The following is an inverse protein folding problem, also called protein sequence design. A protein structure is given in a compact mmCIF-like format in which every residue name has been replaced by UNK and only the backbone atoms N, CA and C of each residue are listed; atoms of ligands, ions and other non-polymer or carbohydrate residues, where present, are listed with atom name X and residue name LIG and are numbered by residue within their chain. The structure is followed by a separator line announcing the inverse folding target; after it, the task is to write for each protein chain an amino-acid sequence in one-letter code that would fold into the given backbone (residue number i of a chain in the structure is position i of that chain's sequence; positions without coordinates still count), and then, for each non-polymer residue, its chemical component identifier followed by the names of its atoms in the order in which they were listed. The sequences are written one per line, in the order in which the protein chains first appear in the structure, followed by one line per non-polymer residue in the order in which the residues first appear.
data_IF_264901584165
#
_entry.id   IF_264901584165
#
_cell.length_a   1.000
_cell.length_b   1.000
_cell.length_c   1.000
_cell.angle_alpha   90.00
_cell.angle_beta   90.00
_cell.angle_gamma   90.00
#
_symmetry.space_group_name_H-M   'P 1'
#
loop_
_entity.id
_entity.type
_entity.pdbx_description
1 polymer ?
#
# COMPACT_ATOMS: atom_id res chain seq x y z
N UNK A 1 -0.96 -19.89 -8.43
CA UNK A 1 -2.08 -19.12 -7.20
C UNK A 1 -1.69 -18.06 -7.73
N UNK A 2 -3.16 -17.23 -8.32
CA UNK A 2 -3.13 -16.04 -8.59
C UNK A 2 -2.31 -14.95 -7.41
N UNK A 3 -1.74 -13.62 -7.76
CA UNK A 3 -0.83 -13.15 -7.21
C UNK A 3 -1.67 -12.40 -6.63
N UNK A 4 -1.62 -12.37 -4.75
CA UNK A 4 -2.85 -11.21 -4.61
C UNK A 4 -2.35 -10.09 -4.30
N UNK A 5 -2.76 -8.84 -4.69
CA UNK A 5 -2.93 -7.33 -4.69
C UNK A 5 -3.35 -6.86 -3.42
N UNK A 6 -2.49 -6.03 -2.38
CA UNK A 6 -2.80 -5.90 -1.56
C UNK A 6 -2.91 -4.38 -0.72
N UNK A 7 -3.86 -3.60 -0.69
CA UNK A 7 -3.64 -2.26 -0.44
C UNK A 7 -3.54 -2.04 1.02
N UNK A 8 -2.32 -1.08 1.17
CA UNK A 8 -1.84 -0.69 2.57
C UNK A 8 -2.07 1.37 2.73
N UNK A 9 -2.97 1.13 3.22
CA UNK A 9 -3.32 3.00 3.85
C UNK A 9 -2.36 3.36 5.31
N UNK A 10 -1.41 4.20 5.84
CA UNK A 10 -0.63 4.15 6.77
C UNK A 10 0.64 3.43 6.31
N UNK A 11 1.10 2.87 5.21
CA UNK A 11 2.58 1.97 4.93
C UNK A 11 3.66 3.24 5.44
N UNK A 12 3.72 3.96 5.74
CA UNK A 12 5.12 4.88 6.22
C UNK A 12 4.90 5.04 7.82
N UNK A 13 3.83 4.41 8.38
CA UNK A 13 4.25 4.57 9.93
C UNK A 13 4.91 3.16 10.60
N UNK A 14 5.16 3.69 11.61
CA UNK A 14 5.76 2.17 12.35
C UNK A 14 5.31 0.76 12.14
N UNK A 15 3.83 0.60 12.25
CA UNK A 15 3.32 -0.60 12.09
C UNK A 15 2.82 -1.00 10.56
N UNK A 16 2.43 0.50 9.74
CA UNK A 16 2.53 0.02 8.35
C UNK A 16 3.65 -0.36 7.08
N UNK A 17 4.73 0.05 7.85
CA UNK A 17 6.43 -0.53 7.50
C UNK A 17 5.99 -1.82 7.57
N UNK A 18 6.23 -2.42 8.80
CA UNK A 18 6.51 -3.65 9.32
C UNK A 18 5.01 -4.74 8.30
N UNK A 19 4.04 -4.57 8.00
CA UNK A 19 3.21 -4.69 7.32
C UNK A 19 3.44 -4.60 5.86
N UNK A 20 4.39 -4.01 5.30
CA UNK A 20 4.57 -3.73 3.71
C UNK A 20 5.66 -4.14 3.77
N UNK A 21 6.54 -5.01 4.70
CA UNK A 21 7.82 -6.13 4.59
C UNK A 21 7.29 -7.16 4.29
N UNK A 22 6.44 -7.66 5.83
CA UNK A 22 5.86 -8.64 5.61
C UNK A 22 5.17 -9.22 4.71
N UNK A 23 4.65 -8.40 4.19
CA UNK A 23 4.02 -8.31 2.63
C UNK A 23 4.68 -8.85 1.69
N UNK A 24 5.49 -8.13 1.40
CA UNK A 24 6.69 -8.38 0.49
C UNK A 24 7.58 -9.20 0.28
N UNK A 25 7.92 -9.98 1.93
CA UNK A 25 8.45 -10.95 2.12
C UNK A 25 7.97 -11.89 1.68
N UNK A 26 6.40 -12.07 1.48
CA UNK A 26 5.34 -13.23 1.33
C UNK A 26 5.09 -13.35 -0.18
N UNK A 27 5.75 -12.87 -1.54
CA UNK A 27 5.85 -12.50 -2.51
C UNK A 27 4.29 -11.91 -2.60
N UNK A 28 3.71 -10.85 -2.11
CA UNK A 28 2.52 -10.31 -2.16
C UNK A 28 2.62 -9.12 -3.17
N UNK A 29 1.68 -8.39 -3.98
CA UNK A 29 2.07 -7.19 -4.43
C UNK A 29 1.56 -6.21 -3.84
N UNK A 30 2.19 -5.24 -3.19
CA UNK A 30 1.58 -4.15 -2.65
C UNK A 30 1.35 -2.97 -3.24
N UNK A 31 0.70 -2.02 -3.07
CA UNK A 31 0.23 -0.83 -3.40
C UNK A 31 0.08 0.08 -1.99
N UNK A 32 0.69 1.25 -2.12
CA UNK A 32 0.52 1.98 -0.47
C UNK A 32 -0.03 3.37 -1.08
N UNK A 33 -1.25 3.62 -0.14
CA UNK A 33 -1.87 4.73 -0.17
C UNK A 33 -0.89 5.99 0.42
N UNK A 34 -0.23 6.74 -0.06
CA UNK A 34 0.21 7.52 0.53
C UNK A 34 0.24 9.43 0.33
N UNK A 35 0.40 10.27 1.34
CA UNK A 35 0.22 11.25 0.99
C UNK A 35 1.28 12.15 -0.26
N UNK A 36 2.53 12.03 0.38
CA UNK A 36 3.56 12.17 -0.81
C UNK A 36 4.66 11.49 -1.44
N UNK A 37 4.45 10.87 -2.68
CA UNK A 37 5.10 9.50 -2.52
C UNK A 37 6.36 10.32 -3.10
N UNK A 38 7.36 9.30 -2.75
CA UNK A 38 9.09 9.75 -3.25
C UNK A 38 10.03 8.65 -3.21
N UNK A 39 10.82 8.79 -4.00
CA UNK A 39 11.27 7.68 -4.13
C UNK A 39 12.46 7.23 -2.76
N UNK A 40 12.46 5.95 -2.61
CA UNK A 40 13.20 4.93 -1.28
C UNK A 40 12.03 5.39 0.08
N UNK A 41 10.84 5.80 -0.19
CA UNK A 41 9.59 6.09 0.95
C UNK A 41 9.60 4.84 1.75
N UNK A 42 9.48 3.51 0.36
CA UNK A 42 8.92 2.22 0.75
C UNK A 42 10.26 1.15 -0.26
N UNK A 43 9.98 0.07 0.08
CA UNK A 43 10.77 -0.97 -0.57
C UNK A 43 10.70 -1.21 -2.01
N UNK A 44 11.50 -1.27 -2.56
CA UNK A 44 11.50 -1.61 -3.92
C UNK A 44 10.55 -2.61 -4.45
N UNK A 45 9.71 -2.03 -5.38
CA UNK A 45 8.49 -2.95 -6.10
C UNK A 45 7.37 -3.04 -5.30
N UNK A 46 6.78 -1.79 -4.51
CA UNK A 46 6.03 -1.18 -3.92
C UNK A 46 5.13 -0.07 -4.76
N UNK A 47 3.70 -0.41 -5.38
CA UNK A 47 3.31 0.43 -6.27
C UNK A 47 2.82 2.10 -4.85
N UNK A 48 3.01 2.94 -5.35
CA UNK A 48 2.43 4.46 -4.54
C UNK A 48 1.96 5.14 -5.30
N UNK A 49 0.29 5.28 -4.15
CA UNK A 49 -0.59 6.08 -4.95
C UNK A 49 -0.78 7.25 -4.26
N UNK A 50 -0.64 8.46 -4.86
CA UNK A 50 -1.05 9.56 -4.24
C UNK A 50 -2.41 9.92 -3.67
N UNK A 51 -2.52 10.35 -2.40
CA UNK A 51 -3.48 10.71 -1.62
C UNK A 51 -4.05 10.07 -0.50
N UNK A 52 -5.24 10.54 0.20
CA UNK A 52 -5.45 10.22 1.47
C UNK A 52 -6.73 9.45 1.53
N UNK A 53 -7.64 8.97 2.99
CA UNK A 53 -8.67 8.41 3.31
C UNK A 53 -9.55 9.07 2.77
N UNK A 54 -9.86 10.40 2.92
CA UNK A 54 -10.54 11.53 2.59
C UNK A 54 -11.01 11.89 1.33
N UNK A 55 -10.08 11.30 0.16
CA UNK A 55 -10.17 11.60 -1.07
C UNK A 55 -10.82 10.31 -1.91
N UNK A 56 -12.02 9.63 -2.19
CA UNK A 56 -12.67 8.61 -2.59
C UNK A 56 -11.77 8.29 -4.33
N UNK A 57 -11.23 9.24 -4.44
CA UNK A 57 -11.22 9.05 -5.75
C UNK A 57 -9.32 8.39 -6.10
N UNK A 58 -8.76 8.71 -4.96
CA UNK A 58 -7.40 8.24 -4.82
C UNK A 58 -7.35 6.99 -3.80
N UNK A 59 -8.65 6.70 -2.97
CA UNK A 59 -9.06 5.26 -2.39
C UNK A 59 -9.12 4.25 -3.48
N UNK A 60 -10.55 4.44 -4.20
CA UNK A 60 -10.50 3.97 -5.65
C UNK A 60 -9.62 3.23 -6.24
N UNK A 61 -8.55 4.02 -6.43
CA UNK A 61 -7.51 4.09 -7.14
C UNK A 61 -6.03 2.78 -6.17
N UNK A 62 -6.25 3.48 -5.22
CA UNK A 62 -5.52 2.26 -4.33
C UNK A 62 -6.48 0.64 -4.19
N UNK A 63 -7.20 0.72 -4.22
CA UNK A 63 -8.33 -0.45 -4.10
C UNK A 63 -8.11 -1.03 -5.53
N UNK A 64 -8.47 -0.45 -6.61
CA UNK A 64 -8.22 -0.77 -7.63
C UNK A 64 -7.47 -2.78 -7.66
N UNK A 65 -8.47 -3.59 -8.46
CA UNK A 65 -7.33 -4.53 -8.63
C UNK A 65 -7.64 -5.49 -7.18
N UNK A 66 -7.40 -4.53 -6.00
CA UNK A 66 -6.92 -5.27 -4.48
C UNK A 66 -7.84 -6.19 -3.93
N UNK A 67 -7.30 -7.30 -3.58
CA UNK A 67 -7.97 -8.47 -3.12
C UNK A 67 -7.82 -8.27 -1.35
N UNK A 68 -7.44 -7.81 -1.13
CA UNK A 68 -7.28 -7.22 0.44
C UNK A 68 -6.73 -5.63 0.76
N UNK A 69 -6.79 -5.49 2.09
CA UNK A 69 -6.62 -4.02 2.62
C UNK A 69 -6.38 -4.09 3.47
N UNK A 70 -5.21 -3.31 4.59
CA UNK A 70 -4.98 -2.74 5.47
C UNK A 70 -4.97 -1.53 6.07
N UNK A 71 -5.84 -0.87 6.87
CA UNK A 71 -5.33 0.05 7.30
C UNK A 71 -4.71 0.45 8.82
N UNK A 72 -3.97 1.24 8.82
CA UNK A 72 -3.02 0.90 10.19
C UNK A 72 -2.86 2.96 10.20
N UNK A 73 -3.37 3.28 11.58
CA UNK A 73 -3.35 4.10 11.88
C UNK A 73 -2.06 4.49 12.94
#
# INVERSE_FOLDING_TARGET
MKQQLICVAGATGTVGREVVRALTERGARVRALVRTPRPGLLPAGVEQVAGNLGDPVAVGRALADATGAFYVS
#
